data_IF_144326199296
#
_entry.id   IF_144326199296
#
_cell.length_a   1.000
_cell.length_b   1.000
_cell.length_c   1.000
_cell.angle_alpha   90.00
_cell.angle_beta   90.00
_cell.angle_gamma   90.00
#
_symmetry.space_group_name_H-M   'P 1'
#
loop_
_entity.id
_entity.type
_entity.pdbx_description
1 polymer ?
#
# COMPACT_ATOMS: atom_id res chain seq x y z
N UNK A 1 4.86 43.64 -9.41
CA UNK A 1 4.28 43.03 -9.85
C UNK A 1 5.12 41.61 -10.23
N UNK A 2 4.73 40.65 -9.47
CA UNK A 2 5.38 39.51 -9.23
C UNK A 2 5.17 38.32 -10.62
N UNK A 3 6.29 37.77 -10.89
CA UNK A 3 6.54 36.65 -12.13
C UNK A 3 6.80 35.64 -11.29
N UNK A 4 6.27 34.49 -11.39
CA UNK A 4 6.21 33.08 -10.86
C UNK A 4 7.56 32.63 -11.67
N UNK A 5 8.02 31.97 -10.72
CA UNK A 5 9.21 30.96 -11.16
C UNK A 5 8.79 29.67 -11.62
N UNK A 6 9.67 28.47 -11.87
CA UNK A 6 9.53 27.36 -12.52
C UNK A 6 9.00 26.83 -13.69
N UNK A 7 9.36 26.89 -15.11
CA UNK A 7 9.09 26.07 -16.11
C UNK A 7 10.09 25.21 -16.49
N UNK A 8 10.35 23.90 -16.63
CA UNK A 8 11.56 23.25 -17.28
C UNK A 8 10.93 22.26 -18.01
N UNK A 9 11.84 22.81 -19.12
CA UNK A 9 12.07 22.19 -20.42
C UNK A 9 13.03 20.97 -20.75
N UNK A 10 12.55 19.90 -21.35
CA UNK A 10 13.13 19.05 -21.55
C UNK A 10 12.95 18.23 -23.24
N UNK A 11 14.39 18.83 -23.74
CA UNK A 11 14.30 18.25 -25.42
C UNK A 11 15.19 17.17 -25.37
N UNK A 12 14.77 16.13 -25.83
CA UNK A 12 15.36 14.98 -26.67
C UNK A 12 15.53 15.28 -28.00
N UNK A 13 16.84 15.37 -28.98
CA UNK A 13 17.38 15.46 -30.29
C UNK A 13 17.24 14.53 -30.88
N UNK A 14 15.98 13.66 -31.33
CA UNK A 14 16.64 13.12 -32.56
C UNK A 14 15.27 13.79 -34.06
N UNK A 15 16.23 14.23 -35.14
CA UNK A 15 16.47 15.48 -36.34
C UNK A 15 14.51 14.67 -36.87
N UNK A 16 13.34 15.10 -36.58
CA UNK A 16 12.17 15.65 -37.47
C UNK A 16 11.66 16.11 -36.51
N UNK A 17 10.66 17.46 -36.77
CA UNK A 17 9.69 18.35 -36.52
C UNK A 17 8.89 17.70 -36.10
N UNK A 18 8.62 17.09 -34.50
CA UNK A 18 7.48 16.92 -34.03
C UNK A 18 6.91 17.99 -33.51
N UNK A 19 5.61 18.28 -34.27
CA UNK A 19 4.58 19.06 -33.86
C UNK A 19 4.09 18.49 -32.45
N UNK A 20 4.94 19.12 -31.33
CA UNK A 20 4.60 19.18 -29.83
C UNK A 20 3.35 19.77 -29.84
N UNK A 21 2.85 18.69 -30.04
CA UNK A 21 1.19 18.35 -29.61
C UNK A 21 1.59 18.86 -28.12
N UNK A 22 0.76 20.03 -27.36
CA UNK A 22 1.01 21.06 -26.15
C UNK A 22 0.69 19.53 -25.37
N UNK A 23 1.78 18.98 -24.50
CA UNK A 23 1.72 17.97 -23.47
C UNK A 23 0.91 18.70 -22.13
N UNK A 24 -0.27 18.44 -22.06
CA UNK A 24 -1.08 18.82 -21.21
C UNK A 24 -0.24 19.52 -19.93
N UNK A 25 -0.26 20.00 -19.09
CA UNK A 25 0.47 20.66 -18.40
C UNK A 25 -0.18 19.45 -17.09
N UNK A 26 0.51 18.38 -16.31
CA UNK A 26 0.31 17.92 -15.14
C UNK A 26 0.41 18.85 -14.01
N UNK A 27 -1.23 18.76 -13.45
CA UNK A 27 -0.73 19.15 -12.37
C UNK A 27 -1.07 18.57 -11.26
N UNK A 28 0.51 18.30 -11.28
CA UNK A 28 0.80 18.01 -9.37
C UNK A 28 0.02 17.47 -8.38
N UNK A 29 -0.40 19.03 -7.71
CA UNK A 29 -1.16 18.63 -6.86
C UNK A 29 -2.71 17.59 -6.70
N UNK A 30 -3.01 17.59 -7.91
CA UNK A 30 -4.29 16.70 -8.57
C UNK A 30 -3.87 15.37 -8.91
N UNK A 31 -2.51 14.88 -9.08
CA UNK A 31 -1.94 14.23 -9.62
C UNK A 31 -2.69 13.15 -9.01
N UNK A 32 -3.36 11.87 -9.51
CA UNK A 32 -3.60 10.12 -8.56
C UNK A 32 -2.73 9.24 -9.39
N UNK A 33 -2.65 8.50 -8.61
CA UNK A 33 -2.23 6.93 -8.92
C UNK A 33 -2.86 6.64 -10.32
N UNK A 34 -4.80 6.84 -10.19
CA UNK A 34 -5.59 7.00 -11.15
C UNK A 34 -5.12 6.97 -12.58
N UNK A 35 -4.72 8.66 -12.52
CA UNK A 35 -4.46 9.29 -13.84
C UNK A 35 -3.05 8.79 -14.59
N UNK A 36 -2.24 8.09 -13.82
CA UNK A 36 -1.02 7.67 -14.62
C UNK A 36 -1.20 6.73 -15.37
N UNK A 37 -0.79 6.44 -16.77
CA UNK A 37 -1.03 5.78 -17.46
C UNK A 37 -0.29 4.09 -17.08
N UNK A 38 -0.76 3.21 -17.97
CA UNK A 38 -0.75 1.63 -17.57
C UNK A 38 0.85 1.69 -18.57
N UNK A 39 1.42 0.39 -17.99
CA UNK A 39 2.73 0.64 -18.64
C UNK A 39 2.59 -0.41 -20.26
N UNK A 40 2.87 0.74 -21.50
CA UNK A 40 2.94 0.73 -22.45
C UNK A 40 2.89 -0.93 -23.22
N UNK A 41 2.57 -0.60 -23.90
CA UNK A 41 2.67 -1.82 -24.93
C UNK A 41 4.51 -2.41 -25.42
N UNK A 42 4.97 -3.55 -25.34
CA UNK A 42 6.32 -3.90 -25.25
C UNK A 42 7.29 -4.27 -23.85
N UNK A 43 7.53 -5.60 -24.16
CA UNK A 43 8.66 -5.92 -23.26
C UNK A 43 7.79 -6.63 -21.82
N UNK A 44 7.91 -7.69 -21.39
CA UNK A 44 7.23 -8.28 -19.77
C UNK A 44 9.08 -7.97 -19.50
N UNK A 45 8.79 -7.64 -18.08
CA UNK A 45 9.95 -7.29 -17.16
C UNK A 45 9.98 -8.59 -16.03
N UNK A 46 10.86 -9.24 -15.63
CA UNK A 46 10.93 -9.62 -14.40
C UNK A 46 12.03 -9.09 -13.85
N UNK A 47 12.17 -8.30 -12.75
CA UNK A 47 13.12 -7.46 -11.63
C UNK A 47 12.96 -9.40 -10.57
N UNK A 48 14.08 -9.87 -10.52
CA UNK A 48 14.64 -10.66 -9.76
C UNK A 48 15.85 -9.83 -8.80
N UNK A 49 15.44 -9.00 -7.69
CA UNK A 49 16.47 -8.49 -6.92
C UNK A 49 17.19 -9.60 -6.19
N UNK A 50 16.99 -10.88 -6.04
CA UNK A 50 18.17 -11.90 -4.68
C UNK A 50 18.12 -11.21 -3.48
N UNK A 51 17.11 -10.52 -3.26
CA UNK A 51 17.27 -9.61 -2.06
C UNK A 51 15.90 -9.89 -1.14
N UNK A 52 14.89 -10.82 -1.75
CA UNK A 52 13.64 -11.24 -0.93
C UNK A 52 13.92 -11.74 0.09
N UNK A 53 14.72 -12.65 0.35
CA UNK A 53 15.18 -13.58 1.70
C UNK A 53 15.78 -12.26 2.70
N UNK A 54 16.14 -11.68 2.63
CA UNK A 54 17.20 -10.53 3.63
C UNK A 54 15.83 -9.40 3.80
N UNK A 55 14.73 -8.99 2.44
CA UNK A 55 14.11 -8.05 3.15
C UNK A 55 12.50 -8.51 3.72
N UNK A 56 13.14 -10.08 4.06
CA UNK A 56 12.13 -10.81 4.86
C UNK A 56 10.23 -10.69 4.14
N UNK A 57 10.39 -10.34 2.65
CA UNK A 57 9.14 -10.18 1.87
C UNK A 57 9.72 -10.00 0.37
N UNK A 58 8.67 -10.33 -0.40
CA UNK A 58 9.44 -10.65 -1.84
C UNK A 58 9.12 -8.74 -2.28
N UNK A 59 10.80 -8.59 -2.81
CA UNK A 59 11.13 -7.52 -4.02
C UNK A 59 10.83 -7.35 -5.21
N UNK A 60 10.87 -8.63 -5.77
CA UNK A 60 11.03 -9.05 -6.96
C UNK A 60 9.19 -8.76 -7.41
N UNK A 61 9.37 -8.15 -9.30
CA UNK A 61 8.50 -7.05 -9.53
C UNK A 61 8.41 -8.17 -11.00
N UNK A 62 6.96 -8.27 -11.40
CA UNK A 62 6.43 -8.96 -12.69
C UNK A 62 5.97 -7.89 -13.27
N UNK A 63 6.36 -7.19 -13.99
CA UNK A 63 5.78 -6.32 -15.07
C UNK A 63 5.70 -6.53 -16.03
N UNK A 64 3.98 -6.23 -16.91
CA UNK A 64 3.39 -6.58 -17.81
C UNK A 64 2.77 -5.32 -18.59
N UNK A 65 3.46 -5.50 -19.63
CA UNK A 65 2.55 -4.37 -20.86
C UNK A 65 0.90 -4.18 -19.89
N UNK A 66 0.31 -3.14 -20.17
CA UNK A 66 -0.84 -2.52 -19.64
C UNK A 66 -1.43 -2.98 -17.97
N UNK A 67 0.09 -3.22 -17.03
CA UNK A 67 -0.01 -2.90 -15.57
C UNK A 67 -0.42 -1.68 -15.64
N UNK A 68 -0.79 -1.44 -14.55
CA UNK A 68 -0.57 -0.02 -13.84
C UNK A 68 0.74 -0.19 -12.55
N UNK A 69 0.70 0.68 -11.92
CA UNK A 69 2.07 0.96 -10.81
C UNK A 69 1.19 0.45 -9.69
N UNK A 70 -0.18 0.30 -9.28
CA UNK A 70 -0.68 0.33 -8.58
C UNK A 70 -0.79 -1.27 -8.73
N UNK A 71 -0.62 -2.11 -9.95
CA UNK A 71 -0.67 -3.62 -9.70
C UNK A 71 0.98 -4.03 -9.18
N UNK A 72 1.55 -2.99 -9.72
CA UNK A 72 3.31 -3.74 -9.49
C UNK A 72 3.64 -3.21 -7.87
N UNK A 73 3.82 -2.00 -7.53
CA UNK A 73 3.93 -1.59 -6.34
C UNK A 73 3.02 -2.32 -5.11
N UNK A 74 3.67 -2.35 -4.16
CA UNK A 74 3.57 -2.69 -2.85
C UNK A 74 4.11 -1.45 -1.78
N UNK A 75 3.29 -1.78 -0.83
CA UNK A 75 3.09 -0.65 0.44
C UNK A 75 4.83 -0.55 1.00
N UNK A 76 5.52 -1.75 1.06
CA UNK A 76 7.06 -2.48 1.32
C UNK A 76 7.96 -1.50 0.17
N UNK A 77 7.84 -1.70 -0.66
CA UNK A 77 8.23 -0.47 -2.01
C UNK A 77 7.90 0.86 -0.95
N UNK A 78 7.29 1.50 -0.75
CA UNK A 78 6.40 2.66 -0.18
C UNK A 78 6.76 3.30 1.09
N UNK A 79 7.59 1.93 1.96
CA UNK A 79 7.98 2.31 3.00
C UNK A 79 8.44 3.46 4.15
N UNK A 80 8.92 3.89 3.35
CA UNK A 80 9.76 5.34 3.36
C UNK A 80 9.00 6.49 3.16
N UNK A 81 7.75 6.07 2.55
CA UNK A 81 5.99 7.92 2.02
C UNK A 81 5.44 7.92 2.77
N UNK A 82 5.72 7.11 4.02
CA UNK A 82 4.34 7.06 5.01
C UNK A 82 3.01 6.70 4.60
N UNK A 83 2.81 6.26 3.42
CA UNK A 83 1.84 5.50 3.25
C UNK A 83 1.28 4.41 3.58
N UNK A 84 2.09 3.74 4.67
CA UNK A 84 1.96 2.68 5.42
C UNK A 84 1.69 2.92 6.82
N UNK A 85 1.63 4.11 6.92
CA UNK A 85 1.50 4.79 8.15
C UNK A 85 -0.58 4.97 8.70
N UNK A 86 -1.08 5.14 7.24
CA UNK A 86 -2.12 5.71 7.24
C UNK A 86 -3.21 4.21 7.25
N UNK A 87 -4.25 5.13 8.01
CA UNK A 87 -5.53 3.99 8.37
C UNK A 87 -6.53 3.99 6.91
N UNK A 88 -7.45 3.19 7.60
CA UNK A 88 -8.32 3.00 6.35
C UNK A 88 -9.18 4.22 6.55
N UNK A 89 -9.41 4.70 7.68
CA UNK A 89 -10.23 6.47 7.45
C UNK A 89 -9.63 7.25 7.39
N UNK A 90 -8.82 7.29 7.81
CA UNK A 90 -7.65 8.42 6.76
C UNK A 90 -7.59 8.60 5.19
N UNK A 91 -7.64 7.62 4.83
CA UNK A 91 -8.19 6.99 3.48
C UNK A 91 -9.14 7.57 3.15
N UNK A 92 -10.18 6.57 3.81
CA UNK A 92 -11.35 7.26 3.22
C UNK A 92 -11.78 9.10 3.42
N UNK A 93 -11.16 9.12 5.04
CA UNK A 93 -11.22 10.90 4.41
C UNK A 93 -10.84 11.31 3.42
N UNK A 94 -9.36 10.97 3.20
CA UNK A 94 -8.74 11.65 1.35
C UNK A 94 -9.47 11.31 0.43
N UNK A 95 -9.74 10.58 0.09
CA UNK A 95 -10.56 9.43 -1.22
C UNK A 95 -11.89 10.14 -0.77
N UNK A 96 -12.55 10.52 -0.19
CA UNK A 96 -14.06 10.50 0.08
C UNK A 96 -14.84 9.27 -0.03
N UNK A 97 -14.19 8.51 0.53
CA UNK A 97 -15.32 7.26 0.63
C UNK A 97 -16.50 7.30 1.80
N UNK A 98 -16.70 6.09 2.28
CA UNK A 98 -17.80 5.47 2.87
C UNK A 98 -17.48 4.27 3.55
N UNK A 99 -16.62 4.08 5.04
CA UNK A 99 -16.36 2.66 5.01
C UNK A 99 -17.29 1.72 5.69
N UNK A 100 -18.32 1.98 5.68
CA UNK A 100 -20.06 0.98 5.56
C UNK A 100 -20.27 0.80 4.25
N UNK A 101 -19.76 1.17 3.46
CA UNK A 101 -19.81 0.31 1.96
C UNK A 101 -18.72 -0.36 1.39
N UNK A 102 -17.77 -0.79 2.23
CA UNK A 102 -16.07 -1.15 1.88
C UNK A 102 -16.21 -2.57 3.16
N UNK A 103 -16.38 -3.70 1.90
CA UNK A 103 -17.17 -4.75 2.44
C UNK A 103 -15.68 -5.61 3.03
N UNK A 104 -15.11 -6.54 4.37
CA UNK A 104 -14.34 -7.06 4.67
C UNK A 104 -13.62 -7.54 3.49
N UNK A 105 -14.10 -8.33 2.75
CA UNK A 105 -13.83 -9.06 1.52
C UNK A 105 -12.72 -8.19 0.49
N UNK A 106 -13.23 -6.86 0.26
CA UNK A 106 -12.81 -5.72 -0.27
C UNK A 106 -11.08 -5.66 0.41
N UNK A 107 -10.77 -5.82 1.24
CA UNK A 107 -9.53 -5.75 1.82
C UNK A 107 -8.66 -7.21 1.93
N UNK A 108 -8.11 -7.18 0.46
CA UNK A 108 -7.45 -9.08 0.21
C UNK A 108 -6.10 -8.82 1.11
N UNK A 109 -5.77 -8.18 1.90
CA UNK A 109 -4.75 -8.21 2.88
C UNK A 109 -5.19 -9.04 4.35
N UNK A 110 -6.11 -8.45 4.59
CA UNK A 110 -7.48 -8.60 5.68
C UNK A 110 -7.68 -10.72 5.51
N UNK A 111 -8.06 -10.95 4.58
CA UNK A 111 -8.80 -12.33 4.39
C UNK A 111 -7.03 -13.08 4.48
N UNK A 112 -5.96 -12.58 4.28
CA UNK A 112 -4.43 -13.26 4.92
C UNK A 112 -4.49 -13.24 6.31
N UNK A 113 -5.07 -12.31 7.08
CA UNK A 113 -4.39 -12.72 8.57
C UNK A 113 -5.12 -14.08 9.45
N UNK A 114 -4.74 -14.28 10.26
CA UNK A 114 -5.10 -15.13 11.33
C UNK A 114 -6.18 -14.23 12.34
N UNK A 115 -6.30 -15.12 13.48
CA UNK A 115 -7.60 -14.21 14.46
C UNK A 115 -6.75 -13.97 15.07
N UNK A 116 -5.34 -14.94 15.15
CA UNK A 116 -4.47 -14.18 16.36
C UNK A 116 -3.49 -13.01 15.71
N UNK A 117 -3.28 -13.02 14.20
CA UNK A 117 -2.31 -11.07 14.12
C UNK A 117 -3.25 -10.32 13.99
N UNK A 118 -4.64 -10.66 13.83
CA UNK A 118 -5.21 -9.26 13.76
C UNK A 118 -5.29 -9.06 15.55
N UNK A 119 -5.62 -9.73 16.34
CA UNK A 119 -5.99 -9.04 17.57
C UNK A 119 -4.57 -9.17 18.17
N UNK A 120 -2.98 -9.13 17.31
CA UNK A 120 -2.07 -8.44 17.74
C UNK A 120 -2.09 -7.16 17.25
N UNK A 121 -1.98 -6.96 16.18
CA UNK A 121 -2.67 -5.68 15.20
C UNK A 121 -3.23 -4.83 16.20
N UNK A 122 -4.65 -5.13 16.66
CA UNK A 122 -5.53 -5.27 17.17
C UNK A 122 -6.07 -5.02 18.68
N UNK A 123 -5.10 -4.70 19.42
CA UNK A 123 -5.11 -4.86 20.94
C UNK A 123 -5.77 -4.85 22.00
N UNK A 124 -7.15 -3.50 21.17
CA UNK A 124 -8.71 -3.25 21.66
C UNK A 124 -9.42 -4.39 21.90
N UNK A 125 -9.26 -5.48 20.82
CA UNK A 125 -10.12 -6.67 20.90
C UNK A 125 -9.79 -7.80 21.84
N UNK A 126 -9.05 -7.67 22.34
CA UNK A 126 -8.19 -8.63 23.78
C UNK A 126 -9.49 -8.69 24.54
N UNK A 127 -9.99 -7.29 24.93
CA UNK A 127 -10.66 -7.48 26.15
C UNK A 127 -12.42 -7.47 25.53
N UNK A 128 -12.67 -7.29 24.36
CA UNK A 128 -13.73 -7.93 23.67
C UNK A 128 -14.22 -9.53 23.87
N UNK A 129 -15.86 -9.47 24.06
CA UNK A 129 -16.41 -10.40 23.87
C UNK A 129 -16.85 -11.05 22.63
N UNK A 130 -15.96 -12.24 22.36
CA UNK A 130 -16.14 -12.72 21.27
C UNK A 130 -17.64 -12.24 20.60
N UNK A 131 -18.52 -13.03 21.27
CA UNK A 131 -19.76 -12.51 20.72
C UNK A 131 -20.33 -10.72 20.35
N UNK A 132 -19.65 -10.12 20.88
CA UNK A 132 -19.83 -8.36 20.24
C UNK A 132 -19.13 -8.63 18.86
N UNK A 133 -18.48 -9.10 18.39
CA UNK A 133 -17.79 -8.74 17.14
C UNK A 133 -17.97 -10.47 15.94
N UNK A 134 -19.36 -10.10 15.42
CA UNK A 134 -20.58 -10.69 14.59
C UNK A 134 -19.18 -11.39 13.58
N UNK A 135 -17.95 -10.98 13.16
CA UNK A 135 -17.34 -11.64 12.14
C UNK A 135 -16.72 -12.71 12.69
N UNK A 136 -16.04 -12.07 13.70
CA UNK A 136 -15.48 -12.99 14.36
C UNK A 136 -15.84 -14.24 14.85
N UNK A 137 -16.84 -13.77 15.58
CA UNK A 137 -17.57 -14.81 16.51
C UNK A 137 -18.54 -16.21 15.54
N UNK A 138 -18.60 -15.53 14.11
CA UNK A 138 -18.95 -16.21 13.26
C UNK A 138 -17.81 -17.29 12.51
N UNK A 139 -16.34 -16.76 12.61
CA UNK A 139 -15.60 -17.34 12.02
C UNK A 139 -14.89 -18.87 13.13
N UNK A 140 -15.37 -18.04 14.88
CA UNK A 140 -15.14 -19.45 15.74
C UNK A 140 -16.25 -20.41 15.21
N UNK A 141 -17.81 -20.11 15.04
CA UNK A 141 -18.23 -20.60 14.97
C UNK A 141 -18.71 -22.02 13.95
N UNK A 142 -18.11 -21.79 12.60
CA UNK A 142 -17.18 -22.69 11.53
C UNK A 142 -16.39 -23.73 11.89
N UNK A 143 -15.66 -23.45 13.00
CA UNK A 143 -14.46 -24.28 13.37
C UNK A 143 -14.97 -25.16 14.78
N UNK A 144 -15.72 -24.65 15.86
CA UNK A 144 -16.28 -24.79 16.87
C UNK A 144 -17.37 -25.17 17.01
N UNK A 145 -17.77 -26.85 17.34
CA UNK A 145 -19.31 -26.95 17.35
C UNK A 145 -19.92 -27.20 18.42
N UNK A 146 -19.04 -27.66 19.26
CA UNK A 146 -18.90 -28.02 21.13
C UNK A 146 -18.22 -26.98 21.99
N UNK A 147 -19.15 -26.43 23.22
CA UNK A 147 -19.03 -25.31 24.06
C UNK A 147 -19.17 -24.32 23.74
N UNK A 148 -19.69 -23.40 22.21
CA UNK A 148 -19.63 -22.44 21.55
C UNK A 148 -20.10 -21.08 22.39
N UNK A 149 -21.32 -22.01 23.09
CA UNK A 149 -21.60 -20.44 24.17
C UNK A 149 -20.90 -20.22 24.96
N UNK A 150 -20.21 -20.88 25.90
CA UNK A 150 -18.94 -20.46 26.50
C UNK A 150 -18.06 -19.65 26.02
N UNK A 151 -18.01 -19.85 24.22
CA UNK A 151 -16.42 -19.00 23.82
C UNK A 151 -17.00 -17.88 23.71
N UNK A 152 -18.51 -17.67 23.27
CA UNK A 152 -19.37 -16.45 22.79
C UNK A 152 -19.00 -15.08 23.76
N UNK A 153 -18.90 -15.81 25.36
CA UNK A 153 -18.57 -14.90 26.36
C UNK A 153 -17.30 -14.71 26.76
N UNK A 154 -16.51 -15.53 26.31
CA UNK A 154 -14.99 -15.07 26.40
C UNK A 154 -14.25 -13.64 25.99
N UNK A 155 -13.23 -13.32 26.78
CA UNK A 155 -12.93 -12.00 25.47
C UNK A 155 -11.95 -12.52 25.02
N UNK A 156 -11.83 -12.29 23.94
CA UNK A 156 -10.63 -12.65 22.23
C UNK A 156 -9.18 -12.65 23.24
N UNK A 157 -8.87 -12.43 23.59
CA UNK A 157 -7.29 -12.01 24.20
C UNK A 157 -7.17 -13.45 25.07
N UNK A 158 -8.19 -14.09 25.72
CA UNK A 158 -8.11 -15.36 26.46
C UNK A 158 -8.36 -16.87 25.31
N UNK A 159 -8.88 -16.62 24.47
CA UNK A 159 -9.54 -17.44 23.23
C UNK A 159 -8.23 -17.48 22.79
N UNK A 160 -7.49 -16.25 22.19
CA UNK A 160 -6.47 -16.27 21.16
C UNK A 160 -4.96 -17.43 21.29
N UNK A 161 -5.17 -17.24 23.21
CA UNK A 161 -4.39 -18.25 23.98
C UNK A 161 -4.48 -20.09 23.56
N UNK A 162 -5.04 -20.46 23.04
CA UNK A 162 -5.37 -21.59 22.18
C UNK A 162 -4.87 -21.36 20.98
N UNK A 163 -4.08 -22.27 20.53
CA UNK A 163 -3.13 -21.83 19.33
C UNK A 163 -4.10 -22.24 18.25
N UNK A 164 -4.79 -23.48 18.50
CA UNK A 164 -5.78 -23.93 17.31
C UNK A 164 -6.98 -22.17 16.85
N UNK A 165 -7.38 -21.56 17.85
CA UNK A 165 -7.91 -20.20 17.55
C UNK A 165 -7.42 -19.20 17.07
N UNK A 166 -6.53 -19.21 17.17
CA UNK A 166 -5.59 -17.78 16.92
C UNK A 166 -5.02 -18.17 15.50
N UNK A 167 -4.80 -19.14 15.16
CA UNK A 167 -4.57 -19.71 13.48
C UNK A 167 -5.42 -19.70 12.59
N UNK A 168 -6.82 -19.78 13.06
CA UNK A 168 -8.03 -19.21 12.53
C UNK A 168 -7.83 -18.32 11.54
N UNK A 169 -7.98 -18.96 10.26
CA UNK A 169 -7.42 -17.49 8.88
C UNK A 169 -8.67 -16.81 8.54
N UNK A 170 -8.47 -15.73 8.72
CA UNK A 170 -9.69 -14.75 8.34
C UNK A 170 -10.47 -14.33 7.10
N UNK A 171 -10.28 -15.51 6.46
CA UNK A 171 -10.86 -16.02 5.21
C UNK A 171 -12.02 -16.84 4.65
N UNK A 172 -11.83 -17.43 6.78
CA UNK A 172 -12.69 -18.76 6.36
C UNK A 172 -14.25 -18.11 7.28
N UNK A 173 -14.11 -16.65 7.51
CA UNK A 173 -15.15 -16.11 7.87
C UNK A 173 -16.29 -16.53 6.88
N UNK A 174 -17.38 -17.07 7.08
CA UNK A 174 -18.67 -17.39 6.78
C UNK A 174 -19.25 -15.89 6.24
N UNK A 175 -19.60 -15.95 4.68
CA UNK A 175 -20.25 -14.82 4.31
C UNK A 175 -19.84 -13.37 4.12
N UNK A 176 -18.19 -13.02 4.19
CA UNK A 176 -17.38 -12.38 4.32
C UNK A 176 -17.75 -10.68 3.61
N UNK A 177 -18.04 -10.83 2.86
CA UNK A 177 -19.22 -9.82 2.04
C UNK A 177 -19.90 -9.31 2.69
N UNK A 178 -21.20 -9.54 3.41
CA UNK A 178 -22.03 -9.11 3.68
C UNK A 178 -21.37 -8.26 5.12
N UNK A 179 -20.40 -8.13 5.70
CA UNK A 179 -19.56 -7.24 6.79
C UNK A 179 -18.54 -6.50 6.13
N UNK A 180 -18.66 -4.96 6.69
CA UNK A 180 -18.30 -4.10 6.59
C UNK A 180 -16.93 -3.89 7.39
N UNK A 181 -15.84 -2.85 7.31
CA UNK A 181 -15.24 -2.62 7.78
C UNK A 181 -15.32 -2.45 9.34
N UNK A 182 -16.62 -1.37 9.35
CA UNK A 182 -16.51 -0.55 10.93
C UNK A 182 -17.17 -1.95 11.40
N UNK A 183 -17.13 -3.11 10.80
CA UNK A 183 -17.94 -4.37 12.07
C UNK A 183 -17.14 -4.68 12.93
N UNK A 184 -15.58 -4.64 12.55
CA UNK A 184 -14.53 -4.75 13.43
C UNK A 184 -14.10 -3.70 13.85
N UNK A 185 -14.35 -3.77 15.31
CA UNK A 185 -13.10 -2.10 15.98
C UNK A 185 -12.36 -2.23 16.58
N UNK A 186 -11.67 -1.00 16.23
CA UNK A 186 -10.16 -0.19 15.70
C UNK A 186 -9.84 -1.09 14.19
N UNK A 187 -10.55 -1.60 13.47
CA UNK A 187 -9.93 -2.08 11.95
C UNK A 187 -9.12 -1.36 11.58
N UNK A 188 -10.69 0.09 11.40
CA UNK A 188 -10.23 1.33 10.44
C UNK A 188 -9.56 2.36 10.70
N UNK A 189 -8.95 2.53 11.92
CA UNK A 189 -8.33 3.31 12.44
C UNK A 189 -6.74 3.05 12.48
N UNK A 190 -6.50 1.25 12.69
CA UNK A 190 -5.49 0.66 12.38
C UNK A 190 -4.15 1.10 11.68
N UNK A 191 -2.99 1.65 11.64
CA UNK A 191 -2.16 1.99 10.50
C UNK A 191 -1.86 0.37 9.77
N UNK A 192 -2.00 0.28 8.28
CA UNK A 192 -1.59 -0.56 6.98
C UNK A 192 -0.45 -1.34 8.07
N UNK A 193 0.45 -0.88 8.12
CA UNK A 193 1.65 -1.64 9.09
C UNK A 193 1.73 -2.28 10.14
N UNK A 194 0.61 -1.85 10.83
CA UNK A 194 0.03 -2.67 11.89
C UNK A 194 0.15 -4.73 11.39
N UNK A 195 -0.60 -4.68 10.44
CA UNK A 195 -0.76 -6.03 10.31
C UNK A 195 0.18 -6.84 9.95
N UNK A 196 0.20 -8.36 10.03
CA UNK A 196 1.02 -8.94 9.43
C UNK A 196 1.59 -9.40 8.29
N UNK A 197 2.60 -9.07 7.54
CA UNK A 197 3.15 -8.98 6.30
C UNK A 197 2.42 -7.72 5.23
N UNK A 198 2.42 -6.86 6.20
CA UNK A 198 1.80 -5.47 5.60
C UNK A 198 2.54 -4.55 4.01
N UNK A 199 3.74 -5.33 4.41
CA UNK A 199 4.91 -5.08 2.92
C UNK A 199 4.60 -5.47 1.78
N UNK A 200 4.13 -6.49 2.06
CA UNK A 200 3.24 -7.79 0.58
C UNK A 200 1.93 -7.14 0.02
N UNK A 201 1.34 -6.24 0.92
CA UNK A 201 0.05 -5.74 0.55
C UNK A 201 0.09 -4.80 -0.77
N UNK A 202 -0.14 -5.11 -2.31
CA UNK A 202 -0.18 -4.47 -3.50
C UNK A 202 -1.26 -2.78 -3.10
N UNK A 203 -0.48 -1.36 -4.18
CA UNK A 203 -1.37 -0.43 -3.88
C UNK A 203 -3.11 -0.36 -4.32
N UNK A 204 -3.01 -0.89 -4.80
CA UNK A 204 -4.36 -1.31 -5.74
C UNK A 204 -5.60 -1.95 -4.91
N UNK A 205 -4.61 -2.95 -3.76
CA UNK A 205 -5.35 -4.11 -2.98
C UNK A 205 -6.08 -2.59 -1.93
N UNK A 206 -5.77 -1.47 -1.54
CA UNK A 206 -6.14 -0.51 -0.82
C UNK A 206 -7.18 0.37 -1.21
N UNK A 207 -8.40 0.24 -0.54
CA UNK A 207 -9.86 0.67 -1.38
C UNK A 207 -9.35 2.21 -1.24
N UNK A 208 -9.90 2.94 -2.41
CA UNK A 208 -9.56 4.58 -2.44
C UNK A 208 -8.26 5.05 -2.59
N UNK A 209 -7.19 4.47 -2.16
CA UNK A 209 -5.60 5.22 -2.19
C UNK A 209 -5.08 5.26 -3.78
N UNK A 210 -6.08 5.06 -4.89
CA UNK A 210 -5.87 5.37 -6.19
C UNK A 210 -6.35 6.82 -6.69
N UNK A 211 -7.58 6.91 -5.40
CA UNK A 211 -8.01 8.43 -6.15
C UNK A 211 -7.55 9.21 -5.13
N UNK A 212 -6.20 9.05 -4.32
CA UNK A 212 -6.09 10.61 -3.36
C UNK A 212 -4.80 10.78 -4.22
N UNK A 213 -4.86 12.19 -4.12
CA UNK A 213 -4.00 13.13 -5.14
C UNK A 213 -2.81 12.72 -4.32
N UNK A 214 -1.72 12.68 -5.04
CA UNK A 214 -0.32 12.08 -4.46
C UNK A 214 0.27 13.73 -3.79
N UNK A 215 -0.19 14.55 -3.79
CA UNK A 215 -0.01 15.93 -2.96
C UNK A 215 -0.42 15.37 -1.54
N UNK A 216 -1.62 15.30 -1.63
CA UNK A 216 -2.08 14.74 -0.35
C UNK A 216 -1.18 13.79 0.52
N UNK A 217 -0.88 12.55 -0.22
CA UNK A 217 0.22 11.73 0.49
C UNK A 217 1.43 11.94 0.80
N UNK A 218 1.92 13.58 0.64
CA UNK A 218 3.22 13.83 1.22
C UNK A 218 4.19 13.44 0.17
N UNK A 219 4.03 12.65 -1.27
CA UNK A 219 4.52 12.28 -1.89
C UNK A 219 5.43 13.41 -2.67
N UNK A 220 4.97 14.59 -2.92
CA UNK A 220 5.29 15.08 -3.71
C UNK A 220 6.24 16.28 -3.27
N UNK A 221 6.82 16.31 -2.23
CA UNK A 221 7.57 16.92 -1.49
C UNK A 221 9.02 17.32 -3.09
N UNK A 222 10.44 17.84 -2.86
CA UNK A 222 10.85 17.87 -4.11
C UNK A 222 11.91 16.67 -3.44
N UNK A 223 12.24 16.06 -2.04
CA UNK A 223 12.85 14.53 -1.68
C UNK A 223 12.03 13.16 -2.32
N UNK A 224 10.83 13.45 -2.44
CA UNK A 224 9.92 12.31 -2.49
C UNK A 224 9.69 11.72 -4.00
N UNK A 225 9.58 12.86 -5.02
CA UNK A 225 9.43 12.62 -6.15
C UNK A 225 10.94 11.95 -6.62
N UNK A 226 12.08 12.01 -5.57
CA UNK A 226 13.19 11.75 -6.24
C UNK A 226 13.72 10.43 -5.76
N UNK A 227 12.69 9.21 -4.87
CA UNK A 227 12.86 8.24 -3.66
C UNK A 227 12.93 7.10 -4.46
N UNK A 228 11.95 7.04 -5.77
CA UNK A 228 11.14 5.78 -5.94
C UNK A 228 12.38 5.14 -7.12
N UNK A 229 13.53 4.52 -6.49
CA UNK A 229 14.15 3.93 -7.43
C UNK A 229 14.27 2.06 -6.97
N UNK A 230 13.86 1.23 -8.46
CA UNK A 230 13.67 -0.11 -7.86
C UNK A 230 14.99 -0.63 -7.90
N UNK A 231 15.61 -0.91 -7.13
CA UNK A 231 16.46 -1.85 -6.52
C UNK A 231 16.70 -3.08 -7.57
N UNK A 232 17.25 -3.30 -8.83
CA UNK A 232 17.52 -4.34 -9.45
C UNK A 232 18.01 -5.61 -9.37
N UNK A 233 19.04 -4.99 -8.49
CA UNK A 233 19.40 -6.69 -7.70
C UNK A 233 20.66 -5.73 -6.78
N UNK A 234 21.42 -7.41 -5.87
CA UNK A 234 22.29 -7.26 -5.09
C UNK A 234 23.25 -6.04 -5.32
N UNK A 235 23.79 -6.14 -6.52
CA UNK A 235 24.81 -5.09 -7.08
C UNK A 235 24.54 -3.78 -6.77
N UNK A 236 22.89 -3.18 -6.98
CA UNK A 236 22.64 -1.78 -6.95
C UNK A 236 22.15 -1.88 -4.52
N UNK A 237 22.16 -3.24 -4.51
CA UNK A 237 21.28 -2.78 -3.06
C UNK A 237 23.05 -1.74 -2.23
N UNK A 238 24.02 -2.09 -2.49
CA UNK A 238 25.31 -1.46 -2.05
C UNK A 238 25.63 -0.24 -3.34
N UNK A 239 25.24 -0.33 -4.07
CA UNK A 239 25.62 0.96 -4.68
C UNK A 239 25.23 2.39 -4.41
N UNK A 240 26.28 2.61 -3.70
CA UNK A 240 25.53 4.36 -2.28
C UNK A 240 24.71 4.68 -3.59
N UNK A 241 23.82 4.89 -3.01
CA UNK A 241 22.65 5.87 -3.36
C UNK A 241 23.01 6.97 -4.64
N UNK A 242 23.44 6.70 -6.05
CA UNK A 242 23.40 7.95 -7.20
C UNK A 242 22.49 8.07 -8.17
N UNK A 243 21.71 8.67 -7.49
CA UNK A 243 20.27 9.15 -8.41
C UNK A 243 21.20 9.22 -9.66
N UNK A 244 20.44 8.81 -10.74
CA UNK A 244 20.39 9.09 -12.09
C UNK A 244 20.30 10.66 -12.33
N UNK A 245 19.58 11.50 -12.02
CA UNK A 245 19.62 12.66 -11.50
C UNK A 245 19.62 13.11 -10.08
N UNK A 246 20.40 14.34 -10.39
CA UNK A 246 20.21 15.17 -8.99
C UNK A 246 21.72 15.04 -7.97
N UNK A 247 21.31 15.14 -6.64
CA UNK A 247 22.22 15.12 -5.62
C UNK A 247 21.85 14.14 -3.94
N UNK A 248 22.71 13.35 -3.84
CA UNK A 248 21.98 13.10 -2.40
C UNK A 248 22.38 13.65 -1.27
N UNK A 249 23.25 14.87 -1.56
CA UNK A 249 23.26 16.06 -0.46
C UNK A 249 22.51 17.34 -0.66
N UNK A 250 21.76 17.93 -2.01
CA UNK A 250 21.61 18.49 -2.25
C UNK A 250 20.81 18.68 -3.31
N UNK A 251 19.70 17.72 -3.56
CA UNK A 251 19.03 17.66 -4.04
C UNK A 251 18.65 17.60 -5.83
N UNK A 252 17.30 17.84 -6.56
CA UNK A 252 17.39 18.12 -7.94
C UNK A 252 17.94 19.13 -8.77
N UNK A 253 18.01 20.37 -8.14
CA UNK A 253 18.26 21.73 -9.03
C UNK A 253 19.16 22.06 -8.37
N UNK A 254 20.79 21.28 -8.24
CA UNK A 254 22.04 21.30 -8.65
C UNK A 254 22.51 20.53 -9.91
N UNK A 255 22.59 21.85 -10.79
CA UNK A 255 22.80 21.67 -12.15
C UNK A 255 24.03 20.66 -12.52
N UNK A 256 24.40 19.68 -12.81
CA UNK A 256 25.40 18.74 -13.72
C UNK A 256 26.37 19.92 -14.10
N UNK A 257 27.27 20.02 -13.83
CA UNK A 257 28.62 20.73 -14.12
C UNK A 257 28.98 19.69 -15.44
N UNK A 258 29.07 20.08 -16.70
CA UNK A 258 28.77 19.77 -17.88
C UNK A 258 31.05 20.00 -18.03
N UNK A 259 31.63 18.61 -17.76
CA UNK A 259 32.92 18.77 -18.09
C UNK A 259 33.34 19.06 -19.59
N UNK A 260 34.17 20.03 -19.79
CA UNK A 260 34.19 20.89 -21.05
C UNK A 260 35.41 19.65 -21.89
#
# INVERSE_FOLDING_TARGET
MLLPAGTLLFSFGLRTPSTASSVSAVNLETLRWADLPPIPQGDSDLVDTGLSQQAGYSLDKQIQAGDRLTDIFTLGDMAETGIADLSLIQIETLAQLNLQDIALSAITHFTKQSLGSLVEALPALKTLPLGEISPLADLVKSHVTEGIQDLLSQNIGALVGNSAIAQLPLSQIPNLQTFSVADIPTLAETPLKEFAGWQEIRLKDIPGLDQIPLADLGMLSPSAIATLDIVWGAAESQATFQPISGSTKVGFQYPCQQER
#
